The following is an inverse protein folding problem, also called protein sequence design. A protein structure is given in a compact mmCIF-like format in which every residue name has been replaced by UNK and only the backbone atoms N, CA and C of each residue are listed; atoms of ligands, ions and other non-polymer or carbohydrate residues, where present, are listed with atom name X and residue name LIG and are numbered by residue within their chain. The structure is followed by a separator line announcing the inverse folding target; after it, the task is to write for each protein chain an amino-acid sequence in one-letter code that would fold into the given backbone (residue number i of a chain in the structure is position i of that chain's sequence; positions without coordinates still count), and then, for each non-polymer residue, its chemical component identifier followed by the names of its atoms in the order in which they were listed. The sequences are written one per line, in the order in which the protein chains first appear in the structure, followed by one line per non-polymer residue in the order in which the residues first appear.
data_IF_602813425826
#
_entry.id   IF_602813425826
#
_cell.length_a   1.000
_cell.length_b   1.000
_cell.length_c   1.000
_cell.angle_alpha   90.00
_cell.angle_beta   90.00
_cell.angle_gamma   90.00
#
_symmetry.space_group_name_H-M   'P 1'
#
loop_
_entity.id
_entity.type
_entity.pdbx_description
1 polymer ?
#
# COMPACT_ATOMS: atom_id res chain seq x y z
N UNK A 1 -6.14 -32.49 -13.02
CA UNK A 1 -6.71 -31.29 -12.17
C UNK A 1 -6.22 -30.44 -12.17
N UNK A 2 -6.47 -28.92 -12.41
CA UNK A 2 -6.02 -27.95 -12.19
C UNK A 2 -6.82 -26.80 -10.91
N UNK A 3 -6.31 -26.77 -9.57
CA UNK A 3 -6.30 -25.96 -8.45
C UNK A 3 -6.36 -24.86 -9.07
N UNK A 4 -7.74 -24.10 -9.22
CA UNK A 4 -7.50 -22.91 -9.59
C UNK A 4 -8.11 -21.69 -8.20
N UNK A 5 -7.09 -21.56 -8.16
CA UNK A 5 -6.47 -20.65 -6.70
C UNK A 5 -6.72 -19.42 -7.50
N UNK A 6 -8.19 -18.72 -6.69
CA UNK A 6 -8.28 -17.02 -7.37
C UNK A 6 -7.75 -16.41 -6.58
N UNK A 7 -5.88 -16.17 -6.97
CA UNK A 7 -5.14 -15.71 -6.22
C UNK A 7 -4.16 -15.19 -7.33
N UNK A 8 -4.35 -13.62 -7.40
CA UNK A 8 -2.79 -13.39 -8.16
C UNK A 8 -1.14 -12.56 -7.26
N UNK A 9 -0.80 -13.42 -7.28
CA UNK A 9 0.64 -12.98 -6.71
C UNK A 9 1.64 -12.57 -7.93
N UNK A 10 1.81 -10.95 -7.05
CA UNK A 10 3.00 -10.11 -7.49
C UNK A 10 4.08 -10.14 -6.65
N UNK A 11 5.49 -10.50 -7.29
CA UNK A 11 6.42 -10.06 -6.63
C UNK A 11 7.26 -9.32 -7.78
N UNK A 12 8.30 -8.31 -7.10
CA UNK A 12 9.62 -7.83 -7.65
C UNK A 12 8.91 -6.30 -7.83
N UNK A 13 8.97 -5.49 -6.24
CA UNK A 13 9.30 -4.10 -6.86
C UNK A 13 7.51 -3.18 -6.99
N UNK A 14 6.77 -4.05 -5.82
CA UNK A 14 5.32 -4.10 -6.20
C UNK A 14 4.94 -2.65 -5.84
N UNK A 15 4.50 -1.74 -6.40
CA UNK A 15 4.11 -0.30 -6.10
C UNK A 15 2.41 -0.10 -6.83
N UNK A 16 1.49 0.20 -5.54
CA UNK A 16 0.07 0.02 -5.55
C UNK A 16 -0.25 1.94 -5.34
N UNK A 17 -0.49 2.48 -6.60
CA UNK A 17 -1.43 3.31 -6.02
C UNK A 17 -2.83 3.88 -6.21
N UNK A 18 -3.66 4.70 -5.12
CA UNK A 18 -4.96 4.44 -5.12
C UNK A 18 -4.95 5.88 -4.49
N UNK A 19 -5.28 7.09 -5.43
CA UNK A 19 -5.40 8.33 -5.09
C UNK A 19 -4.40 9.00 -4.65
N UNK A 20 -4.11 9.52 -3.60
CA UNK A 20 -2.59 10.23 -3.10
C UNK A 20 -2.17 9.17 -2.24
N UNK A 21 -2.44 8.00 -2.02
CA UNK A 21 -1.76 6.77 -1.44
C UNK A 21 -1.47 5.99 -2.13
N UNK A 22 0.35 6.01 -1.68
CA UNK A 22 0.94 4.95 -2.64
C UNK A 22 1.63 3.92 -1.71
N UNK A 23 1.52 2.20 -2.06
CA UNK A 23 2.07 1.66 -1.10
C UNK A 23 3.27 0.78 -1.98
N UNK A 24 4.38 0.06 -1.40
CA UNK A 24 5.41 -0.07 -1.79
C UNK A 24 5.48 -1.46 -1.13
N UNK A 25 5.94 -2.73 -1.86
CA UNK A 25 6.39 -3.83 -1.29
C UNK A 25 7.17 -4.96 -2.48
N UNK A 26 7.96 -6.09 -1.97
CA UNK A 26 8.22 -6.72 -2.24
C UNK A 26 7.77 -7.61 -3.14
N UNK A 27 6.25 -8.11 -2.19
CA UNK A 27 5.55 -9.21 -2.47
C UNK A 27 4.39 -8.52 -2.31
N UNK A 28 3.34 -9.14 -3.34
CA UNK A 28 1.52 -8.81 -3.02
C UNK A 28 0.72 -9.99 -3.39
N UNK A 29 0.29 -10.39 -2.73
CA UNK A 29 -0.83 -11.75 -3.17
C UNK A 29 -2.62 -10.99 -3.11
N UNK A 30 -2.87 -11.18 -3.85
CA UNK A 30 -4.31 -10.70 -4.28
C UNK A 30 -4.99 -11.72 -4.17
N UNK A 31 -6.17 -11.78 -3.31
CA UNK A 31 -7.45 -12.65 -2.81
C UNK A 31 -8.61 -12.15 -3.75
N UNK A 32 -9.10 -13.03 -4.94
CA UNK A 32 -10.32 -12.40 -5.06
C UNK A 32 -11.10 -12.90 -4.32
N UNK A 33 -12.46 -12.54 -4.08
CA UNK A 33 -13.98 -12.77 -4.20
C UNK A 33 -14.55 -13.55 -5.54
N UNK A 34 -14.60 -14.49 -5.44
CA UNK A 34 -15.25 -15.54 -6.52
C UNK A 34 -16.55 -15.37 -7.07
N UNK A 35 -16.81 -14.19 -7.62
CA UNK A 35 -17.92 -14.12 -8.38
C UNK A 35 -17.52 -13.99 -9.92
N UNK A 36 -17.74 -14.98 -10.29
CA UNK A 36 -18.20 -14.96 -11.59
C UNK A 36 -16.71 -15.41 -12.46
N UNK A 37 -16.72 -16.92 -12.69
CA UNK A 37 -15.50 -17.32 -13.67
C UNK A 37 -16.94 -16.79 -14.37
N UNK A 38 -16.38 -16.48 -16.08
CA UNK A 38 -16.99 -16.12 -16.93
C UNK A 38 -16.65 -17.46 -17.77
N UNK A 39 -17.70 -18.45 -17.87
CA UNK A 39 -17.77 -19.29 -18.38
C UNK A 39 -17.52 -19.37 -19.76
N UNK A 40 -16.83 -19.81 -20.75
CA UNK A 40 -16.85 -19.45 -21.98
C UNK A 40 -17.99 -19.93 -23.16
N UNK A 41 -18.76 -19.17 -22.55
CA UNK A 41 -19.98 -19.07 -23.21
C UNK A 41 -19.79 -18.63 -24.87
N UNK A 42 -19.33 -19.72 -25.90
CA UNK A 42 -19.48 -19.51 -27.60
C UNK A 42 -20.04 -19.54 -27.65
N UNK A 43 -20.99 -18.34 -28.48
CA UNK A 43 -21.35 -17.63 -29.32
C UNK A 43 -22.63 -16.76 -28.97
N UNK A 44 -21.71 -15.61 -29.85
CA UNK A 44 -22.46 -14.80 -30.35
C UNK A 44 -22.04 -13.21 -30.92
N UNK A 45 -21.33 -13.25 -32.24
CA UNK A 45 -21.67 -12.47 -33.42
C UNK A 45 -20.81 -10.93 -33.57
N UNK A 46 -20.05 -10.40 -33.71
CA UNK A 46 -19.43 -9.58 -34.80
C UNK A 46 -20.44 -8.12 -34.05
N UNK A 47 -19.29 -7.39 -33.62
CA UNK A 47 -19.04 -5.61 -33.64
C UNK A 47 -17.85 -5.33 -33.91
N UNK A 48 -16.92 -4.86 -34.55
CA UNK A 48 -16.33 -3.26 -34.72
C UNK A 48 -15.49 -3.07 -33.77
N UNK A 49 -14.24 -2.76 -33.29
CA UNK A 49 -12.89 -1.54 -33.02
C UNK A 49 -13.03 -1.52 -31.31
N UNK A 50 -11.74 -0.99 -31.40
CA UNK A 50 -10.34 -1.36 -31.77
C UNK A 50 -9.80 -1.55 -29.81
N UNK A 51 -9.07 -2.23 -29.80
CA UNK A 51 -8.06 -3.05 -28.97
C UNK A 51 -7.57 -1.58 -28.34
N UNK A 52 -8.03 -1.54 -26.72
CA UNK A 52 -6.74 -0.65 -25.96
C UNK A 52 -6.72 -1.48 -25.15
N UNK A 53 -5.65 -2.42 -24.59
CA UNK A 53 -5.07 -3.28 -24.40
C UNK A 53 -3.87 -2.95 -23.89
N UNK A 54 -3.77 -1.92 -22.88
CA UNK A 54 -2.84 -1.42 -21.94
C UNK A 54 -2.95 -1.60 -20.68
N UNK A 55 -3.64 -2.01 -19.97
CA UNK A 55 -3.77 -1.86 -18.44
C UNK A 55 -3.55 -3.32 -17.54
N UNK A 56 -2.54 -3.88 -17.24
CA UNK A 56 -2.74 -5.40 -16.12
C UNK A 56 -3.58 -4.94 -15.13
N UNK A 57 -4.58 -4.67 -15.35
CA UNK A 57 -5.98 -4.44 -14.20
C UNK A 57 -6.91 -5.50 -14.83
N UNK A 58 -7.28 -6.40 -13.82
CA UNK A 58 -8.31 -7.54 -13.87
C UNK A 58 -9.53 -7.01 -14.83
N UNK A 59 -9.93 -7.39 -15.84
CA UNK A 59 -10.74 -6.52 -16.82
C UNK A 59 -12.02 -7.41 -16.29
N UNK A 60 -12.75 -7.18 -15.54
CA UNK A 60 -13.96 -7.87 -15.38
C UNK A 60 -14.74 -7.99 -14.16
N UNK A 61 -15.64 -7.96 -13.66
CA UNK A 61 -16.17 -7.92 -12.16
C UNK A 61 -15.74 -8.60 -11.03
N UNK A 62 -14.27 -8.51 -10.51
CA UNK A 62 -13.54 -9.13 -9.97
C UNK A 62 -13.04 -8.55 -8.90
N UNK A 63 -14.29 -8.83 -8.04
CA UNK A 63 -14.12 -7.73 -6.43
C UNK A 63 -13.11 -8.89 -5.68
N UNK A 64 -12.32 -7.33 -5.46
CA UNK A 64 -10.24 -7.72 -4.89
C UNK A 64 -11.63 -8.36 -3.09
N UNK A 65 -10.99 -9.52 -2.67
CA UNK A 65 -11.66 -9.82 -0.98
C UNK A 65 -10.70 -9.37 0.12
N UNK A 66 -9.46 -9.46 -0.39
CA UNK A 66 -8.13 -9.45 0.44
C UNK A 66 -6.34 -8.98 -0.50
N UNK A 67 -6.02 -8.42 -0.08
CA UNK A 67 -4.78 -7.83 -0.11
C UNK A 67 -4.13 -8.15 0.71
N UNK A 68 -2.76 -9.16 0.35
CA UNK A 68 -1.51 -8.95 1.49
C UNK A 68 -0.17 -8.69 0.44
N UNK A 69 0.15 -7.84 1.04
CA UNK A 69 1.61 -7.20 1.27
C UNK A 69 2.49 -7.88 2.05
N UNK A 70 3.80 -8.03 1.32
CA UNK A 70 5.12 -8.71 2.14
C UNK A 70 6.36 -8.17 2.10
N UNK A 71 7.16 -8.48 2.64
CA UNK A 71 8.72 -8.34 2.28
C UNK A 71 9.00 -6.42 3.05
N UNK A 72 8.96 -5.91 3.19
CA UNK A 72 9.11 -4.34 3.73
C UNK A 72 8.16 -3.62 3.00
N UNK A 73 6.80 -3.37 3.73
CA UNK A 73 5.85 -2.71 3.12
C UNK A 73 6.08 -1.37 3.67
N UNK A 74 5.74 -0.39 2.40
CA UNK A 74 5.78 1.16 2.71
C UNK A 74 4.44 1.71 2.44
N UNK A 75 3.83 2.33 3.04
CA UNK A 75 2.79 3.10 3.06
C UNK A 75 3.22 4.57 3.21
N UNK A 76 2.59 5.38 1.95
CA UNK A 76 2.63 6.84 1.54
C UNK A 76 1.55 7.32 1.39
N UNK A 77 1.00 8.24 1.79
CA UNK A 77 0.28 9.37 1.95
C UNK A 77 0.43 10.42 2.49
N UNK A 78 0.28 11.64 1.00
CA UNK A 78 1.06 13.39 1.58
C UNK A 78 2.24 13.35 2.32
N UNK A 79 2.03 13.76 3.93
CA UNK A 79 3.16 14.15 4.77
C UNK A 79 3.15 12.82 5.68
N UNK A 80 2.32 11.89 5.17
CA UNK A 80 2.33 10.58 6.27
C UNK A 80 3.05 9.55 5.73
N UNK A 81 3.90 8.29 6.35
CA UNK A 81 4.92 7.50 5.91
C UNK A 81 4.42 6.44 7.01
N UNK A 82 3.90 5.82 6.84
CA UNK A 82 3.38 4.28 7.40
C UNK A 82 4.46 2.61 6.97
N UNK A 83 5.39 2.38 7.60
CA UNK A 83 6.23 1.00 7.38
C UNK A 83 5.88 -0.40 8.13
N UNK A 84 5.86 -1.63 7.73
CA UNK A 84 6.16 -2.16 8.63
C UNK A 84 6.66 -3.55 7.73
N UNK A 85 6.54 -4.99 8.35
CA UNK A 85 6.80 -6.62 7.75
C UNK A 85 6.33 -6.40 6.69
N UNK A 86 4.75 -6.94 7.00
CA UNK A 86 3.52 -7.32 6.11
C UNK A 86 2.39 -6.44 6.57
N UNK A 87 1.89 -6.19 5.63
CA UNK A 87 0.21 -5.72 5.25
C UNK A 87 -0.71 -6.23 4.81
N UNK A 88 -1.72 -6.75 5.46
CA UNK A 88 -3.00 -6.67 5.25
C UNK A 88 -4.07 -5.55 4.84
N UNK A 89 -4.72 -5.59 3.60
CA UNK A 89 -6.23 -4.73 3.17
C UNK A 89 -7.16 -5.70 3.24
N UNK A 90 -8.51 -5.58 4.30
CA UNK A 90 -9.17 -6.02 4.19
C UNK A 90 -10.27 -5.32 3.23
N UNK A 91 -11.14 -5.46 1.93
CA UNK A 91 -11.94 -4.70 1.29
C UNK A 91 -13.59 -4.69 1.34
N UNK A 92 -13.39 -5.72 2.78
CA UNK A 92 -14.75 -6.15 3.32
C UNK A 92 -15.11 -5.14 4.23
N UNK A 93 -14.08 -5.00 5.56
CA UNK A 93 -14.03 -4.13 6.75
C UNK A 93 -13.57 -2.64 6.46
N UNK A 94 -12.85 -2.48 4.86
CA UNK A 94 -11.72 -1.33 4.43
C UNK A 94 -11.06 -0.84 5.79
N UNK A 95 -10.27 -2.16 6.32
CA UNK A 95 -8.87 -2.29 7.42
C UNK A 95 -7.98 -2.80 6.67
N UNK A 96 -6.71 -1.47 6.75
CA UNK A 96 -5.21 -1.86 6.63
C UNK A 96 -4.90 -2.54 7.92
N UNK A 97 -4.43 -3.72 8.04
CA UNK A 97 -3.66 -4.30 9.88
C UNK A 97 -2.39 -4.50 8.59
N UNK A 98 -1.29 -3.79 9.35
CA UNK A 98 -0.19 -3.65 9.26
C UNK A 98 0.65 -3.99 10.98
N UNK A 99 1.95 -5.41 10.09
CA UNK A 99 2.36 -6.00 11.17
C UNK A 99 3.55 -5.89 11.11
N UNK A 100 4.45 -5.73 12.28
CA UNK A 100 5.70 -6.12 12.32
C UNK A 100 6.39 -4.92 12.19
N UNK A 101 7.76 -4.59 13.76
CA UNK A 101 8.15 -3.01 13.44
C UNK A 101 7.56 -2.21 12.63
N UNK A 102 6.27 -1.84 13.04
CA UNK A 102 5.51 -0.45 12.52
C UNK A 102 6.32 0.52 12.70
N UNK A 103 5.92 1.41 12.00
CA UNK A 103 6.94 2.82 12.25
C UNK A 103 5.64 3.70 11.38
N UNK A 104 4.60 4.57 11.93
CA UNK A 104 4.41 5.43 11.45
C UNK A 104 4.95 6.67 11.80
N UNK A 105 5.42 7.73 10.44
CA UNK A 105 5.76 8.93 10.56
C UNK A 105 5.00 9.76 10.21
N UNK A 106 4.84 10.94 10.33
CA UNK A 106 3.83 12.13 10.53
C UNK A 106 4.25 13.47 10.58
N UNK A 107 4.70 13.82 9.51
CA UNK A 107 5.44 15.76 9.91
C UNK A 107 6.72 15.70 10.55
N UNK A 108 7.13 14.41 11.06
CA UNK A 108 8.43 14.45 12.09
C UNK A 108 8.24 14.28 13.39
N UNK A 109 6.90 14.03 13.56
CA UNK A 109 6.87 12.46 14.49
C UNK A 109 6.54 11.33 14.14
N UNK A 110 7.61 10.11 15.06
CA UNK A 110 7.68 8.79 14.81
C UNK A 110 7.00 8.48 16.24
N UNK A 111 5.88 7.65 15.40
CA UNK A 111 4.73 5.97 16.24
C UNK A 111 5.70 5.29 16.03
N UNK A 112 6.12 4.40 17.02
CA UNK A 112 7.14 2.73 16.97
C UNK A 112 6.11 1.68 17.43
N UNK A 113 4.96 0.95 17.44
CA UNK A 113 4.45 -0.35 17.83
C UNK A 113 4.39 -1.36 17.08
N UNK A 114 4.08 -2.79 17.16
CA UNK A 114 3.97 -3.73 16.99
C UNK A 114 2.59 -4.31 15.40
N UNK A 115 1.66 -3.29 15.68
CA UNK A 115 0.55 -3.19 15.05
C UNK A 115 0.46 -1.87 14.43
N UNK A 116 -0.36 -1.67 13.39
CA UNK A 116 -1.35 -0.45 12.98
C UNK A 116 -2.54 -1.22 12.15
N UNK A 117 -3.42 -0.72 12.78
CA UNK A 117 -4.70 -0.52 11.95
C UNK A 117 -5.10 0.80 11.62
N UNK A 118 -5.72 1.36 10.26
CA UNK A 118 -6.13 1.92 9.88
C UNK A 118 -7.60 1.61 9.01
N UNK A 119 -8.68 2.01 9.23
CA UNK A 119 -9.30 2.01 9.06
C UNK A 119 -9.96 3.31 8.44
N UNK A 120 -10.11 2.53 6.66
CA UNK A 120 -10.18 3.61 5.57
C UNK A 120 -11.27 4.14 5.59
N UNK A 121 -12.48 3.59 5.90
CA UNK A 121 -13.92 4.41 6.65
C UNK A 121 -13.78 5.71 7.18
N UNK A 122 -13.55 5.56 8.15
CA UNK A 122 -13.45 6.61 9.06
C UNK A 122 -11.83 7.54 9.25
N UNK A 123 -10.77 6.84 8.41
CA UNK A 123 -9.53 7.50 8.47
C UNK A 123 -9.38 7.49 9.69
N UNK A 124 -9.38 6.79 10.89
CA UNK A 124 -9.12 6.71 12.52
C UNK A 124 -7.61 5.43 11.91
N UNK A 125 -6.67 5.88 12.69
CA UNK A 125 -5.15 5.28 12.48
C UNK A 125 -5.15 4.98 14.20
N UNK A 126 -5.12 3.53 14.49
CA UNK A 126 -4.73 2.91 15.27
C UNK A 126 -3.48 2.33 15.51
N UNK A 127 -2.17 2.57 16.57
CA UNK A 127 -1.03 2.08 16.55
C UNK A 127 -1.17 0.75 17.83
N UNK A 128 -0.89 -0.57 18.16
CA UNK A 128 -1.54 -1.41 18.98
C UNK A 128 0.29 -2.00 19.18
N UNK A 129 0.29 -2.30 20.36
CA UNK A 129 1.35 -3.20 20.76
C UNK A 129 1.26 -4.55 21.79
N UNK A 130 1.59 -5.42 21.36
CA UNK A 130 0.91 -6.72 21.62
C UNK A 130 2.19 -7.02 23.05
N UNK A 131 3.28 -6.78 23.13
CA UNK A 131 4.73 -6.83 23.86
C UNK A 131 5.55 -5.84 24.22
N UNK A 132 5.16 -4.53 24.78
CA UNK A 132 6.38 -3.67 25.01
C UNK A 132 5.74 -2.30 25.21
N UNK A 133 6.58 -0.73 24.92
CA UNK A 133 6.14 0.16 24.95
C UNK A 133 5.67 0.51 23.70
N UNK A 134 5.10 1.63 23.99
CA UNK A 134 4.46 2.74 22.42
C UNK A 134 6.06 3.70 23.01
N UNK A 135 6.53 3.67 21.85
CA UNK A 135 7.76 5.04 21.45
C UNK A 135 6.83 6.17 20.91
N UNK A 136 6.50 7.02 21.44
CA UNK A 136 6.12 8.45 20.57
C UNK A 136 7.41 9.20 20.59
N UNK A 137 7.71 9.65 19.58
CA UNK A 137 8.97 10.81 19.77
C UNK A 137 8.52 12.04 19.00
N UNK A 138 7.99 12.90 19.45
CA UNK A 138 7.07 14.23 19.27
C UNK A 138 8.11 15.26 18.90
N UNK A 139 8.94 15.44 18.12
CA UNK A 139 9.75 16.64 17.67
C UNK A 139 8.76 18.18 17.72
N UNK A 140 8.65 18.74 19.01
CA UNK A 140 8.55 20.20 19.35
C UNK A 140 8.71 20.98 19.02
N UNK A 141 9.22 21.02 17.60
CA UNK A 141 9.73 21.88 16.65
C UNK A 141 8.41 23.04 16.40
N UNK A 142 9.03 24.20 17.17
CA UNK A 142 7.94 25.51 17.16
C UNK A 142 7.26 25.53 15.73
N UNK A 143 6.14 25.45 15.67
CA UNK A 143 5.35 26.46 15.22
C UNK A 143 5.28 26.30 13.11
N UNK A 144 6.09 24.94 12.82
CA UNK A 144 6.78 25.07 11.34
C UNK A 144 6.28 23.87 10.64
N UNK A 145 4.90 23.97 10.29
CA UNK A 145 4.21 22.99 9.09
C UNK A 145 5.64 22.28 8.49
N UNK A 146 4.70 20.67 7.97
CA UNK A 146 5.65 19.60 7.35
C UNK A 146 6.20 19.80 6.56
N UNK A 147 7.71 20.26 6.12
CA UNK A 147 8.66 20.65 5.64
C UNK A 147 9.42 19.54 4.85
N UNK A 148 9.44 19.25 3.37
CA UNK A 148 10.25 17.80 2.60
C UNK A 148 11.14 18.14 3.34
N UNK A 149 12.04 16.99 3.25
CA UNK A 149 13.20 16.41 3.48
C UNK A 149 14.31 17.72 2.21
N UNK A 150 14.77 19.16 2.99
CA UNK A 150 15.41 19.64 1.43
C UNK A 150 16.55 18.28 0.69
N UNK A 151 16.67 18.33 -0.22
CA UNK A 151 18.02 18.03 -1.22
C UNK A 151 18.86 17.80 -0.18
N UNK A 152 19.88 17.38 0.39
CA UNK A 152 21.13 17.56 0.90
C UNK A 152 21.84 18.49 -0.42
N UNK A 153 22.07 20.21 -0.56
CA UNK A 153 22.44 20.97 -1.43
C UNK A 153 24.27 20.28 -1.80
N UNK A 154 24.30 19.59 -2.65
CA UNK A 154 25.94 19.05 -2.84
C UNK A 154 26.63 20.22 -2.89
N UNK A 155 27.46 20.46 -1.70
CA UNK A 155 28.39 21.77 -1.84
C UNK A 155 29.51 21.07 -2.68
N UNK A 156 29.15 22.19 -4.09
CA UNK A 156 30.05 22.43 -5.00
C UNK A 156 31.63 23.22 -4.68
N UNK A 157 32.38 22.13 -5.17
CA UNK A 157 33.84 22.83 -4.81
C UNK A 157 33.63 24.43 -5.70
N UNK A 158 34.34 25.32 -5.20
CA UNK A 158 34.12 26.82 -5.72
C UNK A 158 35.64 26.66 -6.41
N UNK A 159 35.19 27.07 -8.11
CA UNK A 159 36.96 26.97 -8.82
C UNK A 159 37.72 28.37 -8.38
N UNK A 160 38.73 28.05 -7.84
CA UNK A 160 39.61 28.88 -7.71
C UNK A 160 40.50 29.55 -8.96
N UNK A 161 40.08 30.82 -8.94
CA UNK A 161 41.03 31.53 -10.07
C UNK A 161 42.56 31.88 -9.78
#
# INVERSE_FOLDING_TARGET
MRKKSNRATFSDNVKVVQGDTTMRSKSLEVLYASGQQRSPNANTAKSKRPLHSDQPGPSGNTEIKRLEAGGGVVVTRKDQTASGQRAVFDTKTNLISMLGDVVLTQCGNVLRGDRLLVDMTTGVSHVEVDKGRVTATINRGSGTACQPPSKPTTIAPKPRK
#
